data_IF_870335328883
#
_entry.id   IF_870335328883
#
_cell.length_a   1.000
_cell.length_b   1.000
_cell.length_c   1.000
_cell.angle_alpha   90.00
_cell.angle_beta   90.00
_cell.angle_gamma   90.00
#
_symmetry.space_group_name_H-M   'P 1'
#
loop_
_entity.id
_entity.type
_entity.pdbx_description
1 polymer ?
#
# COMPACT_ATOMS: atom_id res chain seq x y z
N UNK A 1 1.48 -25.88 13.08
CA UNK A 1 2.02 -24.42 12.08
C UNK A 1 0.99 -23.29 12.41
N UNK A 2 -0.50 -23.55 12.02
CA UNK A 2 -1.31 -22.22 11.82
C UNK A 2 -1.58 -21.87 13.26
N UNK A 3 -1.62 -22.62 14.22
CA UNK A 3 -1.82 -21.67 15.60
C UNK A 3 -0.17 -21.41 15.86
N UNK A 4 0.60 -21.33 15.18
CA UNK A 4 1.81 -20.15 15.46
C UNK A 4 1.84 -19.06 14.40
N UNK A 5 1.05 -19.02 13.49
CA UNK A 5 0.86 -17.70 12.04
C UNK A 5 -0.23 -17.41 12.90
N UNK A 6 -1.47 -17.66 13.70
CA UNK A 6 -2.28 -17.17 14.50
C UNK A 6 -1.89 -16.34 15.68
N UNK A 7 -0.85 -16.59 16.81
CA UNK A 7 -0.22 -16.02 17.44
C UNK A 7 0.69 -15.12 16.62
N UNK A 8 1.47 -15.30 15.96
CA UNK A 8 2.27 -13.76 15.82
C UNK A 8 1.11 -12.94 14.53
N UNK A 9 0.20 -13.72 14.05
CA UNK A 9 -0.74 -12.28 13.52
C UNK A 9 -1.79 -11.81 14.24
N UNK A 10 -1.75 -12.57 15.73
CA UNK A 10 -2.79 -11.61 17.23
C UNK A 10 -1.34 -10.50 17.79
N UNK A 11 -0.28 -10.89 17.44
CA UNK A 11 0.57 -10.07 18.40
C UNK A 11 0.87 -8.81 17.21
N UNK A 12 1.21 -9.09 15.64
CA UNK A 12 0.99 -7.90 14.84
C UNK A 12 -0.25 -6.76 14.87
N UNK A 13 -1.40 -7.44 15.10
CA UNK A 13 -2.83 -6.48 15.10
C UNK A 13 -3.28 -6.51 15.92
N UNK A 14 -3.17 -6.49 17.53
CA UNK A 14 -2.97 -6.17 18.65
C UNK A 14 -2.11 -5.31 19.03
N UNK A 15 -0.87 -4.68 18.09
CA UNK A 15 -0.28 -3.97 18.12
C UNK A 15 -0.69 -2.31 17.82
N UNK A 16 -1.68 -1.58 18.98
CA UNK A 16 -1.60 -0.13 18.16
C UNK A 16 -0.88 0.54 17.61
N UNK A 17 0.55 0.18 18.04
CA UNK A 17 1.54 0.54 17.29
C UNK A 17 1.71 0.81 15.56
N UNK A 18 1.60 -0.71 15.52
CA UNK A 18 1.29 -1.73 14.60
C UNK A 18 -0.01 -0.59 13.36
N UNK A 19 -0.99 -0.81 14.30
CA UNK A 19 -2.29 -0.46 13.57
C UNK A 19 -1.90 0.97 12.78
N UNK A 20 -1.49 1.53 13.71
CA UNK A 20 -1.32 3.54 13.71
C UNK A 20 -0.23 3.63 12.45
N UNK A 21 1.13 2.80 12.24
CA UNK A 21 1.89 2.72 11.29
C UNK A 21 0.94 2.57 9.97
N UNK A 22 0.29 1.11 9.80
CA UNK A 22 -0.82 0.96 8.57
C UNK A 22 -1.59 1.87 8.70
N UNK A 23 -2.55 2.52 9.09
CA UNK A 23 -3.44 3.28 9.20
C UNK A 23 -2.54 4.59 8.43
N UNK A 24 -1.41 5.14 8.88
CA UNK A 24 -0.48 6.28 8.36
C UNK A 24 -0.29 5.54 6.64
N UNK A 25 -0.14 4.55 6.62
CA UNK A 25 0.45 3.95 5.57
C UNK A 25 -1.09 3.97 4.24
N UNK A 26 -2.15 3.83 4.86
CA UNK A 26 -3.10 3.81 3.73
C UNK A 26 -3.07 5.32 3.18
N UNK A 27 -3.32 6.25 4.38
CA UNK A 27 -3.42 7.89 4.26
C UNK A 27 -2.70 8.09 3.06
N UNK A 28 -1.31 7.74 3.97
CA UNK A 28 -0.04 8.22 2.66
C UNK A 28 -0.20 7.95 0.94
N UNK A 29 -0.74 6.75 1.12
CA UNK A 29 -0.76 5.84 -0.36
C UNK A 29 -2.35 6.77 -1.02
N UNK A 30 -3.13 7.16 -0.09
CA UNK A 30 -4.42 7.69 -0.62
C UNK A 30 -4.35 9.41 -1.09
N UNK A 31 -2.89 9.85 -0.17
CA UNK A 31 -2.67 11.38 -0.59
C UNK A 31 -1.54 11.23 -1.60
N UNK A 32 -0.80 9.78 -1.96
CA UNK A 32 -0.22 9.90 -2.87
C UNK A 32 -1.34 9.81 -4.23
N UNK A 33 -2.02 8.80 -4.48
CA UNK A 33 -3.03 8.84 -5.48
C UNK A 33 -3.59 10.17 -6.01
N UNK A 34 -3.59 10.84 -5.04
CA UNK A 34 -4.33 12.12 -5.63
C UNK A 34 -3.52 13.33 -6.24
N UNK A 35 -2.67 13.39 -5.12
CA UNK A 35 -1.31 14.40 -5.77
C UNK A 35 -0.84 14.12 -7.12
N UNK A 36 -0.85 12.66 -7.23
CA UNK A 36 -0.33 12.42 -8.87
C UNK A 36 -1.36 12.06 -9.89
N UNK A 37 -1.13 12.40 -10.87
CA UNK A 37 -2.39 11.78 -12.02
C UNK A 37 -2.83 10.37 -12.18
N UNK A 38 -2.83 9.75 -10.78
CA UNK A 38 -3.69 8.20 -10.84
C UNK A 38 -5.20 8.89 -10.71
N UNK A 39 -5.91 9.19 -10.03
CA UNK A 39 -7.05 9.82 -10.05
C UNK A 39 -7.64 10.45 -10.90
N UNK A 40 -7.24 10.77 -12.75
CA UNK A 40 -7.38 11.46 -13.35
C UNK A 40 -7.68 9.84 -14.81
N UNK A 41 -6.70 9.67 -14.41
CA UNK A 41 -5.77 8.47 -15.12
C UNK A 41 -7.48 6.90 -14.86
N UNK A 42 -7.56 7.00 -13.57
CA UNK A 42 -8.90 6.10 -13.00
C UNK A 42 -10.12 6.40 -13.85
N UNK A 43 -10.56 8.10 -13.70
CA UNK A 43 -11.88 8.37 -14.10
C UNK A 43 -11.73 8.13 -15.54
N UNK A 44 -11.11 8.34 -16.16
CA UNK A 44 -10.43 7.63 -17.94
C UNK A 44 -10.81 6.81 -18.15
N UNK A 45 -10.16 5.87 -17.58
CA UNK A 45 -10.31 4.17 -17.45
C UNK A 45 -11.79 3.71 -16.98
N UNK A 46 -12.71 4.63 -16.07
CA UNK A 46 -13.68 4.05 -15.69
C UNK A 46 -14.68 4.81 -17.08
N UNK A 47 -14.66 5.89 -17.83
CA UNK A 47 -15.47 6.31 -18.79
C UNK A 47 -14.86 4.98 -19.93
N UNK A 48 -14.04 5.04 -20.38
CA UNK A 48 -13.32 3.95 -21.28
C UNK A 48 -14.37 2.58 -21.37
N UNK A 49 -14.17 1.92 -20.16
CA UNK A 49 -14.78 0.80 -19.81
C UNK A 49 -16.28 0.69 -19.98
N UNK A 50 -16.54 1.92 -19.80
CA UNK A 50 -18.50 2.16 -20.64
C UNK A 50 -18.68 3.24 -22.03
N UNK A 51 -17.79 2.47 -22.65
CA UNK A 51 -17.73 2.99 -24.60
C UNK A 51 -17.92 4.50 -24.21
N UNK A 52 -17.25 5.31 -23.61
CA UNK A 52 -17.49 7.02 -23.87
C UNK A 52 -16.22 7.03 -24.74
N UNK A 53 -16.57 7.78 -26.13
CA UNK A 53 -15.91 7.90 -27.43
C UNK A 53 -14.86 8.69 -27.26
N UNK A 54 -14.96 9.58 -25.89
CA UNK A 54 -13.65 11.07 -25.89
C UNK A 54 -12.72 9.92 -25.33
N UNK A 55 -13.22 9.18 -24.13
CA UNK A 55 -12.18 8.56 -22.88
C UNK A 55 -11.58 7.68 -24.08
N UNK A 56 -11.97 6.89 -24.92
CA UNK A 56 -11.42 6.02 -25.88
C UNK A 56 -10.74 6.42 -26.57
N UNK A 57 -10.31 8.18 -27.77
CA UNK A 57 -9.86 8.17 -28.08
C UNK A 57 -8.65 9.03 -27.39
N UNK A 58 -8.86 9.34 -26.41
CA UNK A 58 -7.63 9.47 -25.77
C UNK A 58 -6.63 8.33 -24.85
N UNK A 59 -7.50 7.26 -24.48
CA UNK A 59 -6.67 6.07 -23.84
C UNK A 59 -5.54 5.52 -24.77
N UNK A 60 -6.31 5.55 -26.17
CA UNK A 60 -5.73 5.07 -27.38
C UNK A 60 -4.85 6.19 -28.14
N UNK A 61 -4.95 7.07 -28.02
CA UNK A 61 -3.56 7.83 -28.51
C UNK A 61 -2.58 8.05 -27.61
N UNK A 62 -2.52 7.93 -25.81
CA UNK A 62 -1.72 8.09 -25.09
C UNK A 62 -1.11 6.80 -25.55
N UNK A 63 -1.41 5.75 -25.72
CA UNK A 63 -1.20 4.18 -25.75
C UNK A 63 -1.48 2.98 -24.45
N UNK A 64 -2.11 3.88 -23.14
CA UNK A 64 -2.15 3.27 -22.36
C UNK A 64 -3.78 2.45 -21.98
N UNK A 65 -3.73 1.59 -23.03
CA UNK A 65 -4.26 0.09 -23.29
C UNK A 65 -4.27 -0.49 -22.39
N UNK A 66 -3.24 -0.44 -21.39
CA UNK A 66 -2.90 -1.14 -20.37
C UNK A 66 -3.02 -0.42 -18.90
N UNK A 67 -4.47 0.47 -18.87
CA UNK A 67 -4.31 1.30 -17.98
C UNK A 67 -4.67 0.73 -16.29
N UNK A 68 -4.99 -0.28 -16.68
CA UNK A 68 -4.94 -1.39 -15.15
C UNK A 68 -3.74 -1.68 -14.40
N UNK A 69 -2.75 -1.79 -15.33
CA UNK A 69 -1.16 -2.02 -14.93
C UNK A 69 -0.62 -0.87 -14.65
N UNK A 70 -1.16 0.54 -15.76
CA UNK A 70 -0.53 1.73 -15.04
C UNK A 70 -1.02 2.33 -13.70
N UNK A 71 -2.48 2.14 -13.76
CA UNK A 71 -2.44 2.52 -11.87
C UNK A 71 -2.54 1.74 -10.89
N UNK A 72 -1.94 0.48 -10.48
CA UNK A 72 -1.54 -0.76 -10.01
C UNK A 72 -0.30 -1.05 -10.24
N UNK A 73 0.52 -0.87 -10.86
CA UNK A 73 1.94 -0.82 -11.24
C UNK A 73 2.79 0.33 -11.35
N UNK A 74 3.30 0.76 -10.59
CA UNK A 74 3.75 2.03 -10.05
C UNK A 74 5.05 2.50 -11.67
N UNK A 75 4.50 2.28 -12.46
CA UNK A 75 5.28 2.69 -13.62
C UNK A 75 4.97 4.54 -13.87
N UNK A 76 3.39 5.12 -13.41
CA UNK A 76 3.57 6.48 -13.12
C UNK A 76 3.41 6.82 -11.75
N UNK A 77 3.13 5.39 -10.55
CA UNK A 77 3.57 5.94 -9.28
C UNK A 77 4.86 6.36 -8.99
N UNK A 78 5.60 5.78 -9.32
CA UNK A 78 7.30 6.10 -9.48
C UNK A 78 7.58 7.26 -9.79
N UNK A 79 6.85 8.30 -10.75
CA UNK A 79 7.22 9.26 -10.52
C UNK A 79 6.87 10.56 -9.23
N UNK A 80 6.36 9.71 -8.49
CA UNK A 80 5.93 10.23 -7.39
C UNK A 80 7.19 9.72 -6.22
N UNK A 81 8.17 10.99 -5.96
CA UNK A 81 9.25 10.97 -4.66
C UNK A 81 8.47 10.19 -3.59
N UNK A 82 7.47 10.90 -3.36
CA UNK A 82 6.60 10.35 -2.45
C UNK A 82 6.34 9.25 -2.10
N UNK A 83 6.05 8.18 -2.95
CA UNK A 83 5.43 7.28 -3.09
C UNK A 83 6.33 6.48 -2.93
N UNK A 84 7.71 6.60 -3.41
CA UNK A 84 8.85 5.44 -3.76
C UNK A 84 9.40 6.03 -2.18
N UNK A 85 9.43 6.81 -1.27
CA UNK A 85 9.70 7.49 -0.27
C UNK A 85 9.17 6.11 0.54
N UNK A 86 7.55 6.13 0.32
CA UNK A 86 6.71 5.85 1.36
C UNK A 86 6.56 3.80 1.44
N UNK A 87 7.17 3.57 0.22
CA UNK A 87 6.67 2.25 -0.23
C UNK A 87 8.34 1.89 0.44
N UNK A 88 9.18 2.16 0.42
CA UNK A 88 10.19 2.11 0.76
C UNK A 88 10.42 1.96 2.51
N UNK A 89 9.89 2.96 3.20
CA UNK A 89 10.01 3.35 4.86
C UNK A 89 8.58 2.34 5.28
N UNK A 90 7.56 2.23 4.52
CA UNK A 90 6.81 1.65 5.29
C UNK A 90 7.01 -0.07 5.50
N UNK A 91 7.52 -0.80 5.13
CA UNK A 91 8.12 -2.50 5.54
C UNK A 91 8.97 -2.03 6.41
N UNK A 92 10.25 -1.10 6.80
CA UNK A 92 11.06 -0.59 8.01
C UNK A 92 9.69 0.07 9.48
N UNK A 93 9.03 0.54 9.00
CA UNK A 93 8.32 1.19 10.16
C UNK A 93 7.27 0.11 10.40
N UNK A 94 7.19 -0.71 9.44
CA UNK A 94 6.27 -2.06 10.38
C UNK A 94 6.71 -3.22 11.07
N UNK A 95 8.44 -3.19 10.77
CA UNK A 95 8.78 -4.40 11.91
C UNK A 95 9.03 -3.55 12.96
N UNK A 96 9.11 -2.51 13.24
CA UNK A 96 9.81 -1.54 14.64
C UNK A 96 9.05 -2.02 15.59
N UNK A 97 7.44 -1.66 15.25
CA UNK A 97 6.39 -2.58 17.08
C UNK A 97 6.24 -3.73 16.71
N UNK A 98 6.88 -4.73 15.70
CA UNK A 98 6.78 -6.51 16.12
C UNK A 98 8.04 -6.77 16.51
N UNK A 99 9.20 -6.19 16.23
CA UNK A 99 10.39 -6.30 16.90
C UNK A 99 10.68 -5.89 18.29
N UNK A 100 9.73 -4.62 18.61
CA UNK A 100 9.77 -3.85 19.90
C UNK A 100 8.75 -5.49 20.76
N UNK A 101 7.74 -5.96 20.13
CA UNK A 101 7.14 -6.67 21.14
C UNK A 101 7.52 -8.00 21.51
N UNK A 102 8.07 -8.48 20.11
CA UNK A 102 8.92 -10.02 20.67
C UNK A 102 9.88 -9.41 21.52
N UNK A 103 10.81 -8.78 21.81
CA UNK A 103 11.78 -8.13 22.51
C UNK A 103 10.92 -7.82 23.92
N UNK A 104 10.05 -7.87 24.41
CA UNK A 104 9.26 -7.47 25.40
C UNK A 104 8.46 -8.96 26.31
N UNK A 105 8.23 -10.04 24.97
CA UNK A 105 8.16 -11.12 25.55
C UNK A 105 9.08 -12.08 25.47
N UNK A 106 10.19 -11.88 25.05
CA UNK A 106 11.86 -12.55 25.27
C UNK A 106 11.96 -12.31 26.71
N UNK A 107 12.12 -10.91 27.06
CA UNK A 107 12.02 -10.45 28.58
C UNK A 107 11.47 -11.08 29.64
N UNK A 108 9.90 -11.56 29.14
CA UNK A 108 8.71 -12.03 30.19
C UNK A 108 9.25 -13.64 30.38
N UNK A 109 9.85 -13.98 29.33
CA UNK A 109 9.78 -15.76 29.46
C UNK A 109 8.79 -16.29 28.66
N UNK A 110 8.45 -15.91 27.96
CA UNK A 110 6.96 -16.26 27.13
C UNK A 110 7.56 -17.24 25.46
N UNK A 111 8.93 -16.49 25.25
CA UNK A 111 9.77 -17.04 24.10
C UNK A 111 10.94 -18.26 24.27
N UNK A 112 11.06 -18.18 25.61
CA UNK A 112 11.97 -19.53 26.00
C UNK A 112 11.79 -20.96 26.57
N UNK A 113 10.21 -20.99 25.98
CA UNK A 113 9.25 -22.34 26.18
C UNK A 113 9.90 -23.05 25.36
#
# INVERSE_FOLDING_TARGET
MLNVIKIELKRAILNKKFVIVILLGCIMAVLAFVDTPGFTIAINWYKYMHNDEMASMIINKMNEVDTPLEIWMPRYGASSTFYNVWIAILPILAVIPYATEYLKEKKSGLINQ
#
